data_IF_599270257769
#
_entry.id   IF_599270257769
#
_cell.length_a   1.000
_cell.length_b   1.000
_cell.length_c   1.000
_cell.angle_alpha   90.00
_cell.angle_beta   90.00
_cell.angle_gamma   90.00
#
_symmetry.space_group_name_H-M   'P 1'
#
loop_
_entity.id
_entity.type
_entity.pdbx_description
1 polymer ?
#
# COMPACT_ATOMS: atom_id res chain seq x y z
N UNK A 1 8.31 1.23 -3.38
CA UNK A 1 7.32 0.51 -4.50
C UNK A 1 6.92 -0.63 -4.48
N UNK A 2 5.90 -1.24 -4.17
CA UNK A 2 5.22 -2.79 -4.26
C UNK A 2 4.13 -2.54 -5.12
N UNK A 3 4.38 -3.88 -6.25
CA UNK A 3 3.28 -3.48 -7.65
C UNK A 3 2.72 -4.91 -7.58
N UNK A 4 1.46 -5.55 -7.45
CA UNK A 4 0.82 -6.60 -7.42
C UNK A 4 -0.42 -6.74 -7.89
N UNK A 5 -0.85 -7.90 -8.45
CA UNK A 5 -1.80 -8.39 -9.45
C UNK A 5 -2.85 -8.56 -7.98
N UNK A 6 -3.75 -8.41 -8.38
CA UNK A 6 -5.44 -8.60 -6.99
C UNK A 6 -5.41 -10.12 -7.50
N UNK A 7 -5.59 -11.22 -6.80
CA UNK A 7 -5.95 -12.19 -6.63
C UNK A 7 -7.63 -12.31 -6.11
N UNK A 8 -8.77 -13.27 -7.04
CA UNK A 8 -9.96 -13.60 -6.71
C UNK A 8 -9.76 -14.16 -5.17
N UNK A 9 -9.46 -14.86 -4.53
CA UNK A 9 -9.28 -14.78 -3.16
C UNK A 9 -9.06 -13.50 -2.18
N UNK A 10 -8.50 -12.82 -2.67
CA UNK A 10 -8.53 -11.24 -2.09
C UNK A 10 -9.90 -10.72 -2.45
N UNK A 11 -10.64 -10.98 -3.00
CA UNK A 11 -12.28 -10.18 -3.57
C UNK A 11 -13.14 -10.76 -2.56
N UNK A 12 -13.96 -9.57 -2.48
CA UNK A 12 -14.85 -9.43 -1.60
C UNK A 12 -16.42 -8.86 -2.29
N UNK A 13 -17.49 -9.48 -1.80
CA UNK A 13 -18.79 -8.23 -2.42
C UNK A 13 -18.30 -8.44 -3.68
N UNK A 14 -19.38 -9.19 -4.51
CA UNK A 14 -19.03 -9.25 -5.83
C UNK A 14 -17.44 -8.56 -6.86
N UNK A 15 -17.07 -9.30 -5.48
CA UNK A 15 -15.24 -9.16 -6.60
C UNK A 15 -14.32 -8.24 -6.61
N UNK A 16 -15.14 -7.00 -5.21
CA UNK A 16 -14.66 -5.79 -5.14
C UNK A 16 -13.31 -6.68 -3.54
N UNK A 17 -12.14 -5.89 -3.18
CA UNK A 17 -11.24 -6.51 -2.77
C UNK A 17 -11.56 -5.51 -1.32
N UNK A 18 -11.08 -6.55 -0.05
CA UNK A 18 -11.27 -6.10 1.28
C UNK A 18 -10.39 -4.87 1.36
N UNK A 19 -10.94 -3.47 2.01
CA UNK A 19 -10.08 -2.68 1.92
C UNK A 19 -8.64 -2.92 3.45
N UNK A 20 -9.01 -3.54 3.90
CA UNK A 20 -7.78 -4.71 4.64
C UNK A 20 -6.63 -5.02 4.53
N UNK A 21 -6.71 -5.39 2.81
CA UNK A 21 -5.93 -6.00 1.77
C UNK A 21 -4.96 -4.26 1.24
N UNK A 22 -5.66 -3.56 1.54
CA UNK A 22 -4.95 -2.05 1.08
C UNK A 22 -4.08 -1.87 2.59
N UNK A 23 -4.54 -1.89 3.37
CA UNK A 23 -3.76 -1.63 4.31
C UNK A 23 -2.50 -2.60 4.56
N UNK A 24 -2.83 -3.93 4.57
CA UNK A 24 -1.51 -4.76 4.62
C UNK A 24 -0.55 -4.71 3.75
N UNK A 25 -1.13 -3.79 2.11
CA UNK A 25 0.64 -3.48 1.20
C UNK A 25 0.80 -2.24 1.71
N UNK A 26 0.26 -1.60 2.56
CA UNK A 26 1.26 0.09 3.00
C UNK A 26 2.22 -0.74 4.24
N UNK A 27 1.53 -1.82 4.67
CA UNK A 27 2.50 -2.65 6.14
C UNK A 27 3.70 -2.85 5.53
N UNK A 28 3.42 -3.62 4.45
CA UNK A 28 4.41 -3.88 3.50
C UNK A 28 5.77 -2.97 3.28
N UNK A 29 4.80 -1.97 2.71
CA UNK A 29 5.76 -0.94 2.24
C UNK A 29 6.56 0.39 3.17
N UNK A 30 5.92 0.25 4.62
CA UNK A 30 5.91 0.82 5.67
C UNK A 30 7.65 -0.07 6.17
N UNK A 31 7.80 -1.03 6.06
CA UNK A 31 8.62 -2.30 6.44
C UNK A 31 9.75 -1.74 5.67
N UNK A 32 9.25 -1.76 4.52
CA UNK A 32 10.97 -1.89 3.16
C UNK A 32 11.31 -0.28 4.16
N UNK A 33 10.74 0.52 3.66
CA UNK A 33 11.30 2.09 3.75
C UNK A 33 11.89 1.83 5.37
N UNK A 34 11.41 0.88 6.26
CA UNK A 34 12.31 1.18 7.53
C UNK A 34 13.20 0.76 7.60
N UNK A 35 13.14 -0.46 6.94
CA UNK A 35 14.74 -1.42 6.42
C UNK A 35 15.79 -0.11 5.59
N UNK A 36 15.26 0.82 4.93
CA UNK A 36 15.84 1.31 3.56
C UNK A 36 16.59 2.74 4.70
N UNK A 37 15.80 3.18 5.94
CA UNK A 37 16.21 4.11 6.30
C UNK A 37 16.86 3.86 7.41
N UNK A 38 16.64 2.85 8.57
CA UNK A 38 17.32 2.70 9.98
C UNK A 38 18.37 1.20 9.53
N UNK A 39 18.08 0.43 8.68
CA UNK A 39 18.64 -0.79 8.36
C UNK A 39 17.78 -1.76 9.71
N UNK A 40 16.54 -1.62 9.60
CA UNK A 40 15.79 -2.36 10.99
C UNK A 40 14.34 -2.43 10.49
N UNK A 41 13.57 -3.09 10.55
CA UNK A 41 12.30 -3.80 9.62
C UNK A 41 11.15 -2.41 10.84
N UNK A 42 11.43 -2.47 12.29
CA UNK A 42 10.52 -1.62 13.27
C UNK A 42 9.39 -2.19 13.25
N UNK A 43 8.47 -1.11 13.69
CA UNK A 43 7.14 -1.54 13.86
C UNK A 43 5.46 -0.79 13.60
N UNK A 44 5.42 -0.66 12.96
CA UNK A 44 3.88 -0.35 12.22
C UNK A 44 3.26 0.27 13.91
N UNK A 45 2.74 1.15 14.52
CA UNK A 45 2.64 1.68 15.46
C UNK A 45 1.01 1.74 15.55
N UNK A 46 0.46 2.81 14.34
CA UNK A 46 -0.47 3.65 13.76
C UNK A 46 -1.33 3.77 13.01
N UNK A 47 -2.34 3.58 12.48
CA UNK A 47 -2.58 4.42 11.22
C UNK A 47 -3.54 5.40 12.05
N UNK A 48 -3.45 6.90 11.58
CA UNK A 48 -4.14 8.45 11.62
C UNK A 48 -5.19 8.92 10.57
N UNK A 49 -4.97 8.00 9.58
CA UNK A 49 -6.30 8.16 8.57
C UNK A 49 -6.08 7.06 7.33
N UNK A 50 -7.23 6.32 6.89
CA UNK A 50 -7.07 5.91 5.78
C UNK A 50 -8.74 6.01 5.02
N UNK A 51 -8.07 5.68 3.79
CA UNK A 51 -9.40 6.85 2.72
C UNK A 51 -9.44 5.65 1.88
N UNK A 52 -10.32 4.99 1.82
CA UNK A 52 -10.98 4.29 0.76
C UNK A 52 -11.65 5.56 -0.53
N UNK A 53 -10.90 5.46 -1.85
CA UNK A 53 -11.19 6.23 -2.94
C UNK A 53 -11.82 5.70 -3.64
N UNK A 54 -11.28 4.01 -4.11
CA UNK A 54 -12.35 3.52 -5.20
C UNK A 54 -11.72 1.87 -5.09
N UNK A 55 -13.04 1.64 -6.07
CA UNK A 55 -12.93 -0.08 -5.71
C UNK A 55 -12.04 -0.88 -6.43
N UNK A 56 -11.28 -1.35 -6.23
CA UNK A 56 -10.20 -2.78 -6.76
C UNK A 56 -11.09 -3.97 -6.98
N UNK A 57 -10.80 -5.03 -7.82
CA UNK A 57 -11.65 -5.71 -8.37
C UNK A 57 -10.47 -7.10 -8.61
N UNK A 58 -9.98 -7.87 -8.79
CA UNK A 58 -9.49 -9.00 -9.04
C UNK A 58 -9.37 -8.81 -10.42
N UNK A 59 -8.15 -8.81 -11.00
CA UNK A 59 -7.12 -8.58 -12.05
C UNK A 59 -6.78 -7.30 -12.33
N UNK A 60 -7.11 -6.39 -11.05
CA UNK A 60 -6.51 -5.31 -11.13
C UNK A 60 -4.87 -5.42 -10.84
N UNK A 61 -4.59 -4.30 -11.38
CA UNK A 61 -2.90 -4.72 -10.70
C UNK A 61 -2.65 -2.80 -9.75
N UNK A 62 -2.09 -3.16 -8.46
CA UNK A 62 -1.87 -2.14 -8.08
C UNK A 62 -0.26 -1.86 -7.83
N UNK A 63 -0.07 -0.42 -7.67
CA UNK A 63 1.14 0.17 -7.23
C UNK A 63 0.61 0.71 -5.73
N UNK A 64 1.79 0.25 -4.77
CA UNK A 64 1.45 0.93 -3.53
C UNK A 64 2.90 2.01 -2.92
N UNK A 65 3.03 2.75 -2.80
CA UNK A 65 4.03 3.94 -2.82
C UNK A 65 3.65 4.20 -1.12
N UNK A 66 5.02 4.41 -0.71
CA UNK A 66 5.06 5.49 1.01
C UNK A 66 6.01 6.26 0.86
N UNK A 67 6.08 7.13 1.73
CA UNK A 67 7.55 8.04 2.09
C UNK A 67 7.10 8.58 3.74
N UNK A 68 8.60 9.18 3.90
CA UNK A 68 8.80 9.44 5.49
C UNK A 68 8.73 10.50 5.66
N UNK A 69 7.77 10.90 5.82
CA UNK A 69 7.44 12.64 5.94
C UNK A 69 8.30 13.07 6.98
N UNK A 70 8.28 12.84 8.03
CA UNK A 70 8.81 13.27 9.63
C UNK A 70 9.59 12.16 10.18
N UNK A 71 10.81 12.54 10.77
CA UNK A 71 11.42 11.46 11.38
C UNK A 71 11.59 12.03 13.17
N UNK A 72 11.07 11.48 14.42
CA UNK A 72 11.59 11.69 15.03
C UNK A 72 12.99 11.06 16.24
N UNK A 73 12.99 11.28 17.44
CA UNK A 73 13.95 10.12 17.62
C UNK A 73 13.71 8.79 17.34
N UNK A 74 12.69 8.08 17.33
CA UNK A 74 12.55 6.88 17.45
C UNK A 74 10.92 6.57 16.54
N UNK A 75 10.45 7.79 16.54
CA UNK A 75 9.14 7.36 15.37
C UNK A 75 9.44 7.87 13.73
N UNK A 76 8.72 7.61 12.86
CA UNK A 76 8.81 7.71 11.28
C UNK A 76 7.29 7.55 11.11
N UNK A 77 7.31 9.00 10.31
CA UNK A 77 5.83 9.61 10.29
C UNK A 77 5.73 9.13 8.75
N UNK A 78 4.69 8.47 8.09
CA UNK A 78 4.82 8.45 6.44
C UNK A 78 3.46 8.75 6.25
N UNK A 79 3.75 8.83 4.64
CA UNK A 79 2.19 8.71 4.00
C UNK A 79 2.15 7.52 2.90
N UNK A 80 1.25 7.10 2.62
CA UNK A 80 0.56 5.78 1.82
C UNK A 80 -0.01 6.22 0.46
N UNK A 81 -0.34 5.80 -0.76
CA UNK A 81 -1.26 5.70 -1.91
C UNK A 81 -1.06 4.32 -2.40
N UNK A 82 -2.23 4.17 -2.81
CA UNK A 82 -2.33 3.09 -3.67
C UNK A 82 -3.10 3.26 -4.75
N UNK A 83 -2.52 3.40 -6.14
CA UNK A 83 -2.89 3.46 -7.33
C UNK A 83 -3.14 2.28 -8.23
N UNK A 84 -4.56 2.06 -8.77
CA UNK A 84 -4.69 1.14 -9.97
C UNK A 84 -3.71 1.23 -11.43
N UNK A 85 -3.30 0.71 -11.78
CA UNK A 85 -2.58 1.03 -12.94
C UNK A 85 -2.63 0.37 -14.02
N UNK A 86 -3.73 -1.08 -14.14
CA UNK A 86 -3.85 -1.97 -14.71
C UNK A 86 -5.22 -2.48 -14.49
N UNK A 87 -6.58 -2.21 -14.98
CA UNK A 87 -7.75 -2.42 -14.55
C UNK A 87 -8.87 -3.68 -15.58
N UNK A 88 -8.84 -4.86 -14.98
CA UNK A 88 -9.64 -6.05 -15.78
C UNK A 88 -10.90 -5.57 -16.34
N UNK A 89 -11.07 -6.14 -17.42
CA UNK A 89 -11.99 -5.95 -18.42
C UNK A 89 -12.84 -6.95 -18.62
N UNK A 90 -13.50 -7.30 -17.30
CA UNK A 90 -14.64 -8.37 -17.38
C UNK A 90 -15.60 -8.61 -18.51
N UNK A 91 -15.64 -7.09 -18.50
CA UNK A 91 -17.38 -7.33 -19.62
C UNK A 91 -16.81 -7.54 -20.76
N UNK A 92 -15.37 -7.30 -21.05
CA UNK A 92 -14.75 -7.22 -22.38
C UNK A 92 -14.92 -9.41 -22.76
N UNK A 93 -14.12 -9.92 -21.60
CA UNK A 93 -13.55 -11.08 -21.78
C UNK A 93 -13.00 -11.39 -20.39
N UNK A 94 -13.09 -12.50 -19.87
CA UNK A 94 -12.51 -13.16 -18.43
C UNK A 94 -11.20 -13.47 -18.61
N UNK A 95 -10.22 -12.65 -19.65
CA UNK A 95 -8.78 -12.27 -19.49
C UNK A 95 -8.80 -10.87 -20.10
N UNK A 96 -9.45 -9.88 -20.25
CA UNK A 96 -9.18 -8.96 -20.69
C UNK A 96 -8.64 -7.98 -19.89
N UNK A 97 -7.39 -7.04 -20.03
CA UNK A 97 -7.41 -5.98 -19.73
C UNK A 97 -7.05 -4.55 -19.86
N UNK A 98 -6.88 -3.37 -19.36
CA UNK A 98 -6.05 -2.60 -20.04
C UNK A 98 -5.32 -1.71 -18.91
N UNK A 99 -4.09 -1.59 -19.66
CA UNK A 99 -3.13 -0.32 -18.96
C UNK A 99 -3.66 1.26 -18.84
N UNK A 100 -4.13 1.54 -17.88
CA UNK A 100 -4.51 2.74 -17.71
C UNK A 100 -3.24 3.70 -17.74
N UNK A 101 -3.89 5.23 -18.57
CA UNK A 101 -3.35 5.88 -19.45
C UNK A 101 -3.03 6.82 -18.09
N UNK A 102 -3.73 7.06 -17.00
CA UNK A 102 -3.25 7.48 -15.93
C UNK A 102 -4.12 6.68 -14.88
N UNK A 103 -3.12 6.32 -13.51
CA UNK A 103 -3.63 5.57 -12.63
C UNK A 103 -5.11 6.29 -11.97
N UNK A 104 -5.46 4.90 -11.02
CA UNK A 104 -6.82 5.53 -10.27
C UNK A 104 -6.28 5.50 -9.22
N UNK A 105 -6.12 6.71 -7.95
CA UNK A 105 -6.06 6.07 -6.83
C UNK A 105 -6.89 5.67 -5.92
N UNK A 106 -7.09 4.72 -5.68
CA UNK A 106 -7.86 3.53 -4.99
C UNK A 106 -7.61 4.17 -2.97
N UNK A 107 -6.82 4.12 -2.75
CA UNK A 107 -6.19 4.25 -1.06
C UNK A 107 -5.51 5.47 -0.93
N UNK A 108 -5.45 5.99 0.05
CA UNK A 108 -4.36 6.77 0.77
C UNK A 108 -4.60 6.74 2.25
N UNK A 109 -3.45 6.65 2.80
CA UNK A 109 -3.57 6.21 4.61
C UNK A 109 -2.36 7.39 4.89
N UNK A 110 -2.29 7.68 6.16
CA UNK A 110 -0.96 7.86 7.26
C UNK A 110 -0.75 7.29 8.13
N UNK A 111 0.22 7.40 8.74
CA UNK A 111 0.62 6.51 10.11
C UNK A 111 1.88 7.07 10.40
N UNK A 112 2.24 5.92 11.63
CA UNK A 112 3.79 6.44 12.56
C UNK A 112 3.99 5.34 12.22
N UNK A 113 5.34 4.69 12.17
CA UNK A 113 5.84 3.54 12.58
C UNK A 113 7.21 3.94 14.06
N UNK A 114 7.58 2.98 14.50
CA UNK A 114 8.77 3.27 15.25
C UNK A 114 10.03 2.34 15.26
N UNK A 115 11.21 2.85 15.39
CA UNK A 115 12.62 1.80 15.54
C UNK A 115 13.20 2.32 16.37
N UNK A 116 13.42 1.26 17.85
CA UNK A 116 14.26 1.83 18.60
C UNK A 116 15.28 2.18 18.42
N UNK A 117 16.18 3.15 19.71
CA UNK A 117 17.18 3.71 19.33
C UNK A 117 18.36 2.36 19.43
N UNK A 118 17.89 1.73 20.13
CA UNK A 118 19.10 0.19 19.79
C UNK A 118 19.17 -0.57 18.57
N UNK A 119 17.79 -0.25 18.01
CA UNK A 119 17.88 -1.47 16.41
C UNK A 119 17.86 -0.18 15.30
N UNK A 120 18.22 1.17 15.37
CA UNK A 120 18.90 2.13 14.76
C UNK A 120 20.18 2.07 13.98
N UNK A 121 20.46 1.39 12.96
CA UNK A 121 21.91 0.57 12.49
C UNK A 121 22.32 2.03 11.55
N UNK A 122 21.79 2.45 10.65
CA UNK A 122 22.12 3.80 9.71
C UNK A 122 21.53 5.01 10.18
N UNK A 123 22.34 6.35 9.89
CA UNK A 123 22.75 7.49 10.34
C UNK A 123 21.49 8.03 11.29
#
# INVERSE_FOLDING_TARGET
MIRLRMSAKDAHYGGNLDGAHMVHLFGDVATELLIMHDGDEGLFVAYDNVEFLAPVYAGDYIEAVGEIVKVGNTSRKMVFEARKVVAARPDISASAADVLAEPIVVCRASGTCVVKKEDQRKG
#
